data_IF_233760950040
#
_entry.id   IF_233760950040
#
_cell.length_a   1.000
_cell.length_b   1.000
_cell.length_c   1.000
_cell.angle_alpha   90.00
_cell.angle_beta   90.00
_cell.angle_gamma   90.00
#
_symmetry.space_group_name_H-M   'P 1'
#
loop_
_entity.id
_entity.type
_entity.pdbx_description
1 polymer ?
#
# COMPACT_ATOMS: atom_id res chain seq x y z
N UNK A 1 -2.76 4.62 18.49
CA UNK A 1 -3.54 3.78 17.67
C UNK A 1 -2.82 2.21 16.76
N UNK A 2 -3.96 1.51 16.40
CA UNK A 2 -2.80 0.79 15.12
C UNK A 2 -2.42 0.80 14.39
N UNK A 3 -2.36 2.18 13.98
CA UNK A 3 -2.09 3.09 12.66
C UNK A 3 -0.21 3.12 12.78
N UNK A 4 -0.21 3.69 13.97
CA UNK A 4 0.91 3.90 14.58
C UNK A 4 1.91 2.82 14.65
N UNK A 5 1.04 1.83 15.92
CA UNK A 5 2.03 1.06 15.81
C UNK A 5 2.70 0.53 14.56
N UNK A 6 1.61 -0.42 13.94
CA UNK A 6 1.69 -1.00 12.98
C UNK A 6 3.08 -0.83 11.77
N UNK A 7 3.21 0.95 11.83
CA UNK A 7 3.93 1.55 11.08
C UNK A 7 5.74 1.14 11.80
N UNK A 8 5.81 0.94 12.90
CA UNK A 8 6.75 0.93 13.54
C UNK A 8 7.54 -0.21 13.12
N UNK A 9 6.83 -1.61 12.79
CA UNK A 9 7.26 -2.72 12.58
C UNK A 9 8.02 -3.07 11.23
N UNK A 10 7.91 -1.84 10.06
CA UNK A 10 7.87 -1.86 8.83
C UNK A 10 8.98 -0.57 8.02
N UNK A 11 9.74 -0.53 9.07
CA UNK A 11 10.25 0.99 8.68
C UNK A 11 12.10 0.68 8.05
N UNK A 12 11.57 0.95 6.83
CA UNK A 12 12.90 1.29 5.86
C UNK A 12 13.63 2.57 5.83
N UNK A 13 13.22 3.53 6.59
CA UNK A 13 13.41 5.30 7.25
C UNK A 13 15.05 5.06 8.07
N UNK A 14 14.83 4.23 9.06
CA UNK A 14 16.30 4.10 9.48
C UNK A 14 17.36 3.86 9.09
N UNK A 15 17.76 3.02 7.45
CA UNK A 15 18.81 2.91 6.58
C UNK A 15 18.86 4.00 6.18
N UNK A 16 18.17 4.93 5.59
CA UNK A 16 18.08 6.26 5.21
C UNK A 16 19.04 6.98 6.00
N UNK A 17 18.66 6.74 7.44
CA UNK A 17 19.60 7.75 8.57
C UNK A 17 20.80 7.42 9.08
N UNK A 18 20.84 6.12 8.73
CA UNK A 18 22.19 5.70 9.20
C UNK A 18 23.24 5.87 7.62
N UNK A 19 22.83 5.73 6.57
CA UNK A 19 23.54 5.83 5.46
C UNK A 19 23.66 7.34 4.97
N UNK A 20 23.30 8.15 5.80
CA UNK A 20 23.41 9.46 5.03
C UNK A 20 22.87 10.50 6.30
N UNK A 21 23.91 10.83 7.60
CA UNK A 21 24.00 10.99 8.70
C UNK A 21 24.00 12.90 8.40
N UNK A 22 23.00 12.94 7.88
CA UNK A 22 22.60 15.00 7.34
C UNK A 22 21.09 14.93 7.61
N UNK A 23 20.96 16.73 7.65
CA UNK A 23 19.48 17.34 8.25
C UNK A 23 18.49 17.02 7.06
N UNK A 24 19.55 16.95 5.54
CA UNK A 24 18.23 16.50 4.95
C UNK A 24 18.01 14.91 4.56
N UNK A 25 18.55 14.55 4.68
CA UNK A 25 17.96 12.71 4.87
C UNK A 25 16.78 12.54 5.88
N UNK A 26 17.11 13.61 6.88
CA UNK A 26 16.13 13.59 8.01
C UNK A 26 15.07 14.36 7.23
N UNK A 27 14.92 15.40 6.89
CA UNK A 27 13.97 16.21 5.80
C UNK A 27 12.92 15.10 5.09
N UNK A 28 14.26 14.64 4.26
CA UNK A 28 13.36 13.98 3.26
C UNK A 28 12.42 13.04 3.75
N UNK A 29 13.12 12.13 5.02
CA UNK A 29 12.63 10.76 5.45
C UNK A 29 11.19 11.18 6.21
N UNK A 30 11.06 12.69 6.87
CA UNK A 30 9.91 13.34 7.78
C UNK A 30 8.76 13.66 6.36
N UNK A 31 9.21 13.73 5.22
CA UNK A 31 8.40 14.97 4.04
C UNK A 31 7.53 13.14 3.55
N UNK A 32 8.55 11.82 3.23
CA UNK A 32 8.12 10.90 2.84
C UNK A 32 6.82 10.37 3.67
N UNK A 33 7.22 10.24 5.04
CA UNK A 33 6.04 9.85 6.09
C UNK A 33 4.72 10.97 6.08
N UNK A 34 5.18 12.16 6.30
CA UNK A 34 4.11 13.08 5.30
C UNK A 34 2.74 12.80 4.47
N UNK A 35 3.88 12.50 3.26
CA UNK A 35 2.66 11.80 2.24
C UNK A 35 1.80 11.04 2.34
N UNK A 36 2.76 9.85 2.96
CA UNK A 36 2.23 8.50 3.10
C UNK A 36 0.86 8.75 4.35
N UNK A 37 1.14 9.04 5.19
CA UNK A 37 -0.16 9.94 6.20
C UNK A 37 -0.85 10.24 5.06
N UNK A 38 -0.68 11.70 4.74
CA UNK A 38 -2.03 12.02 4.35
C UNK A 38 -2.62 11.07 3.09
N UNK A 39 -1.63 10.25 2.38
CA UNK A 39 -2.37 9.13 1.37
C UNK A 39 -3.64 8.10 2.30
N UNK A 40 -3.15 7.58 3.31
CA UNK A 40 -4.01 6.48 4.22
C UNK A 40 -4.66 7.45 4.50
N UNK A 41 -4.85 8.81 5.06
CA UNK A 41 -5.98 9.32 5.36
C UNK A 41 -7.04 9.62 4.41
N UNK A 42 -6.54 9.43 3.15
CA UNK A 42 -7.77 9.46 1.93
C UNK A 42 -8.30 8.31 1.73
N UNK A 43 -7.79 7.46 1.81
CA UNK A 43 -7.95 5.96 1.58
C UNK A 43 -9.13 6.05 2.74
N UNK A 44 -8.84 6.38 3.52
CA UNK A 44 -9.83 6.34 5.35
C UNK A 44 -10.57 6.97 5.25
N UNK A 45 -10.92 8.18 4.51
CA UNK A 45 -11.68 9.20 4.98
C UNK A 45 -13.01 9.34 3.80
N UNK A 46 -11.83 9.15 2.85
CA UNK A 46 -12.66 9.44 1.39
C UNK A 46 -13.50 7.69 0.58
N UNK A 47 -14.86 7.48 0.98
CA UNK A 47 -15.35 6.81 0.43
C UNK A 47 -14.96 6.52 -1.06
N UNK A 48 -15.15 7.13 -2.06
CA UNK A 48 -14.99 6.92 -2.95
C UNK A 48 -13.08 7.03 -3.82
N UNK A 49 -12.34 7.29 -2.68
CA UNK A 49 -10.62 7.25 -3.40
C UNK A 49 -10.13 5.81 -4.06
N UNK A 50 -10.70 4.95 -3.20
CA UNK A 50 -10.48 3.15 -4.13
C UNK A 50 -11.42 3.10 -4.72
N UNK A 51 -12.19 3.37 -5.64
CA UNK A 51 -13.08 3.20 -6.56
C UNK A 51 -12.25 3.89 -7.84
N UNK A 52 -11.81 2.95 -8.36
CA UNK A 52 -10.51 2.51 -9.47
C UNK A 52 -11.34 2.04 -10.42
N UNK A 53 -11.08 2.84 -11.69
CA UNK A 53 -11.12 2.07 -12.87
C UNK A 53 -9.44 1.28 -13.54
N UNK A 54 -8.45 1.95 -12.68
CA UNK A 54 -7.35 1.19 -12.90
C UNK A 54 -7.35 -0.55 -12.62
N UNK A 55 -7.18 -1.15 -13.04
CA UNK A 55 -6.91 -2.72 -13.41
C UNK A 55 -5.70 -3.19 -13.61
N UNK A 56 -5.37 -4.20 -12.49
CA UNK A 56 -4.14 -4.99 -12.99
C UNK A 56 -4.55 -6.11 -12.80
N UNK A 57 -3.76 -7.17 -13.81
CA UNK A 57 -4.25 -9.02 -13.80
C UNK A 57 -3.86 -9.23 -12.84
N UNK A 58 -4.60 -9.78 -11.99
CA UNK A 58 -3.70 -10.70 -10.59
C UNK A 58 -4.33 -12.03 -10.36
N UNK A 59 -5.11 -12.34 -11.57
CA UNK A 59 -5.31 -13.84 -11.82
C UNK A 59 -4.07 -14.77 -11.28
N UNK A 60 -2.96 -14.49 -11.64
CA UNK A 60 -1.92 -15.72 -11.57
C UNK A 60 -1.42 -15.64 -10.15
N UNK A 61 -2.39 -14.89 -9.18
CA UNK A 61 -2.04 -14.98 -7.88
C UNK A 61 -3.20 -15.08 -7.59
N UNK A 62 -4.71 -15.52 -7.81
CA UNK A 62 -5.66 -16.51 -7.52
C UNK A 62 -6.82 -15.33 -7.28
N UNK A 63 -6.21 -13.90 -7.69
CA UNK A 63 -7.91 -13.05 -7.63
C UNK A 63 -8.36 -12.52 -8.78
N UNK A 64 -9.72 -12.68 -8.96
CA UNK A 64 -10.41 -12.23 -9.69
C UNK A 64 -11.56 -10.80 -10.00
N UNK A 65 -11.78 -10.21 -10.49
CA UNK A 65 -12.46 -8.80 -10.35
C UNK A 65 -13.91 -9.04 -9.88
N UNK A 66 -14.55 -8.78 -8.80
CA UNK A 66 -15.70 -9.33 -8.42
C UNK A 66 -17.14 -8.69 -9.83
N UNK A 67 -17.75 -9.53 -10.34
CA UNK A 67 -18.61 -8.93 -11.11
C UNK A 67 -19.82 -8.28 -10.64
N UNK A 68 -19.70 -8.09 -9.35
CA UNK A 68 -20.73 -7.85 -9.20
C UNK A 68 -20.58 -6.18 -8.78
N UNK A 69 -19.54 -5.51 -8.51
CA UNK A 69 -19.25 -4.38 -8.26
C UNK A 69 -17.87 -3.60 -9.87
N UNK A 70 -17.25 -4.81 -10.37
CA UNK A 70 -16.60 -4.41 -11.67
C UNK A 70 -15.13 -4.07 -10.80
N UNK A 71 -15.27 -4.06 -9.92
CA UNK A 71 -13.69 -3.09 -9.20
C UNK A 71 -13.11 -3.26 -8.50
N UNK A 72 -13.62 -4.45 -7.17
CA UNK A 72 -13.01 -5.24 -6.32
C UNK A 72 -12.54 -6.62 -6.80
N UNK A 73 -11.23 -7.05 -5.80
CA UNK A 73 -10.68 -8.26 -6.35
C UNK A 73 -11.33 -9.12 -5.37
N UNK A 74 -10.93 -10.44 -5.68
CA UNK A 74 -11.88 -11.51 -5.03
C UNK A 74 -11.26 -13.03 -4.84
N UNK A 75 -10.82 -13.59 -4.16
CA UNK A 75 -9.95 -14.76 -3.81
C UNK A 75 -10.72 -15.62 -2.61
N UNK A 76 -11.88 -16.14 -2.48
CA UNK A 76 -12.33 -16.67 -1.37
C UNK A 76 -13.00 -15.79 -0.48
N UNK A 77 -12.63 -15.68 1.15
CA UNK A 77 -12.96 -14.83 1.60
C UNK A 77 -12.16 -13.14 1.98
N UNK A 78 -11.09 -13.24 0.81
CA UNK A 78 -10.29 -11.95 0.74
C UNK A 78 -11.33 -11.07 -0.37
N UNK A 79 -11.60 -10.06 0.15
CA UNK A 79 -11.72 -8.76 -0.87
C UNK A 79 -11.21 -7.49 -0.80
N UNK A 80 -10.97 -7.30 -1.67
CA UNK A 80 -9.68 -5.90 -1.85
C UNK A 80 -10.13 -4.87 -2.89
N UNK A 81 -9.87 -3.97 -2.85
CA UNK A 81 -9.95 -2.61 -3.57
C UNK A 81 -8.63 -2.70 -4.00
N UNK A 82 -8.31 -1.98 -5.25
CA UNK A 82 -6.84 -1.73 -6.03
C UNK A 82 -6.90 -0.14 -6.10
N UNK A 83 -5.80 0.65 -6.17
CA UNK A 83 -5.33 2.07 -6.88
C UNK A 83 -4.11 2.08 -6.71
N UNK A 84 -3.41 2.37 -8.22
CA UNK A 84 -2.41 2.67 -8.28
C UNK A 84 -1.87 4.29 -8.36
N UNK A 85 -1.17 4.87 -7.73
CA UNK A 85 -0.30 5.93 -7.84
C UNK A 85 0.59 6.34 -8.32
N UNK A 86 0.80 7.13 -9.28
CA UNK A 86 2.05 7.61 -9.87
C UNK A 86 3.06 8.17 -9.28
N UNK A 87 3.28 8.56 -7.70
CA UNK A 87 4.43 8.71 -6.52
C UNK A 87 4.80 7.48 -6.32
N UNK A 88 6.10 7.61 -5.77
CA UNK A 88 6.33 6.80 -4.81
C UNK A 88 6.38 6.90 -3.90
N UNK A 89 5.94 7.58 -3.04
CA UNK A 89 6.51 8.49 -1.55
C UNK A 89 7.59 8.13 -1.10
N UNK A 90 8.57 7.90 -1.71
CA UNK A 90 9.75 7.75 -0.96
C UNK A 90 10.12 5.78 -0.19
N UNK A 91 8.80 4.65 -0.70
CA UNK A 91 8.58 4.02 -0.20
C UNK A 91 9.85 3.23 -0.78
N UNK A 92 10.25 2.12 -0.16
CA UNK A 92 11.02 1.34 -0.10
C UNK A 92 10.79 -0.22 0.42
N UNK A 93 10.25 -0.37 0.95
CA UNK A 93 9.30 -1.68 1.24
C UNK A 93 7.76 -1.54 1.14
N UNK A 94 6.88 -2.83 1.10
CA UNK A 94 5.38 -2.81 1.64
C UNK A 94 5.31 -2.32 3.10
N UNK A 95 4.21 -1.36 3.20
CA UNK A 95 4.00 -0.84 4.21
C UNK A 95 2.30 -1.26 4.56
N UNK A 96 1.49 -1.35 5.86
CA UNK A 96 0.80 -1.60 5.81
C UNK A 96 0.17 -1.61 7.51
N UNK A 97 -1.08 -1.09 7.11
CA UNK A 97 -2.13 -0.63 8.74
C UNK A 97 -3.19 -1.23 8.65
N UNK A 98 -3.52 -1.83 10.10
CA UNK A 98 -4.50 -2.28 10.38
C UNK A 98 -5.67 -1.11 10.69
N UNK A 99 -7.24 -1.19 10.33
CA UNK A 99 -8.32 -0.39 10.36
C UNK A 99 -9.78 -1.01 10.36
N UNK A 100 -9.74 -1.34 11.76
CA UNK A 100 -11.18 -1.83 12.14
C UNK A 100 -10.42 -3.57 11.37
N UNK A 101 -11.47 -4.24 11.09
CA UNK A 101 -11.37 -5.13 10.42
C UNK A 101 -10.72 -5.67 9.02
N UNK A 102 -10.00 -4.42 8.60
CA UNK A 102 -9.84 -4.40 6.89
C UNK A 102 -8.26 -4.17 7.22
N UNK A 103 -7.51 -4.26 6.15
CA UNK A 103 -6.27 -3.89 6.26
C UNK A 103 -5.78 -2.76 4.93
N UNK A 104 -4.80 -2.25 4.57
CA UNK A 104 -4.33 -0.94 4.01
C UNK A 104 -2.64 -1.65 3.93
N UNK A 105 -2.26 -1.50 2.40
CA UNK A 105 -1.38 -1.69 2.02
C UNK A 105 -0.82 -0.56 1.16
N UNK A 106 0.39 -0.67 1.16
CA UNK A 106 1.15 0.52 0.31
C UNK A 106 2.35 -0.68 -0.54
N UNK A 107 1.94 -0.48 -1.33
CA UNK A 107 3.26 -1.91 -2.19
C UNK A 107 4.15 -0.85 -3.24
N UNK A 108 5.33 -0.45 -3.58
CA UNK A 108 6.09 -0.07 -3.99
C UNK A 108 6.37 -0.65 -5.76
N UNK A 109 6.50 -0.30 -6.39
CA UNK A 109 6.14 -1.03 -7.92
C UNK A 109 7.21 -0.50 -8.75
N UNK A 110 7.94 -1.19 -9.58
CA UNK A 110 8.52 -0.24 -10.82
C UNK A 110 8.04 0.79 -11.35
N UNK A 111 8.81 1.95 -12.14
CA UNK A 111 8.51 3.09 -12.09
C UNK A 111 8.11 4.13 -11.03
N UNK A 112 8.74 4.31 -10.39
CA UNK A 112 8.06 4.74 -9.45
C UNK A 112 6.91 5.16 -8.85
N UNK A 113 6.09 3.91 -8.73
CA UNK A 113 4.31 4.24 -8.76
C UNK A 113 4.55 2.78 -7.45
N UNK A 114 3.52 3.37 -6.50
CA UNK A 114 2.17 2.31 -5.78
C UNK A 114 1.09 1.50 -5.78
N UNK A 115 1.17 0.68 -5.76
CA UNK A 115 -0.29 -0.46 -5.37
C UNK A 115 -0.80 0.25 -3.81
N UNK A 116 -1.77 0.98 -3.61
CA UNK A 116 -2.39 0.54 -2.71
C UNK A 116 -3.64 -0.34 -2.89
N UNK A 117 -3.55 -1.12 -1.65
CA UNK A 117 -4.88 -1.95 -1.20
C UNK A 117 -5.55 -2.27 -0.05
N UNK A 118 -6.87 -2.08 -0.17
CA UNK A 118 -7.61 -1.92 0.73
C UNK A 118 -8.76 -2.59 1.19
N UNK A 119 -8.79 -3.51 2.15
CA UNK A 119 -9.75 -4.20 2.04
C UNK A 119 -9.52 -5.56 3.24
N UNK A 120 -10.26 -6.95 3.02
CA UNK A 120 -9.69 -7.79 4.11
C UNK A 120 -8.55 -8.64 3.43
N UNK A 121 -7.85 -8.58 3.15
CA UNK A 121 -6.47 -9.28 2.57
C UNK A 121 -5.36 -9.29 4.05
N UNK A 122 -4.60 -10.59 3.75
CA UNK A 122 -4.12 -11.38 4.68
C UNK A 122 -2.52 -10.45 4.36
N UNK A 123 -1.22 -10.55 4.88
CA UNK A 123 0.30 -10.03 4.70
C UNK A 123 0.28 -10.93 3.71
N UNK A 124 0.23 -12.35 3.79
CA UNK A 124 0.40 -13.10 2.93
C UNK A 124 0.08 -12.34 1.37
N UNK A 125 -0.81 -12.46 0.96
CA UNK A 125 -1.40 -12.71 -0.13
C UNK A 125 -1.47 -10.96 -0.38
N UNK A 126 -1.26 -10.42 0.33
CA UNK A 126 -0.57 -8.57 -0.51
C UNK A 126 0.93 -8.60 -0.76
N UNK A 127 2.01 -9.62 0.18
CA UNK A 127 3.42 -10.16 -0.37
C UNK A 127 3.64 -11.00 -1.85
N UNK A 128 2.30 -11.38 -1.65
CA UNK A 128 2.38 -12.29 -3.52
C UNK A 128 2.04 -11.10 -4.47
N UNK A 129 0.88 -10.62 -4.00
CA UNK A 129 1.00 -9.59 -5.46
C UNK A 129 1.77 -8.98 -5.36
N UNK A 130 2.88 -8.36 -4.14
CA UNK A 130 3.67 -7.36 -4.53
C UNK A 130 5.19 -8.59 -5.68
N UNK A 131 5.64 -9.12 -4.98
CA UNK A 131 6.22 -10.21 -5.70
C UNK A 131 5.79 -10.78 -7.08
N UNK A 132 4.56 -10.38 -7.31
CA UNK A 132 4.11 -10.60 -8.78
C UNK A 132 3.86 -9.39 -9.69
N UNK A 133 3.76 -8.14 -8.76
CA UNK A 133 4.18 -6.61 -9.45
C UNK A 133 5.49 -6.33 -9.98
N UNK A 134 6.19 -7.08 -9.08
CA UNK A 134 7.69 -6.43 -9.22
C UNK A 134 9.24 -7.85 -9.93
N UNK A 135 8.20 -8.61 -10.80
CA UNK A 135 9.00 -9.58 -11.16
C UNK A 135 10.07 -8.86 -12.13
#
# INVERSE_FOLDING_TARGET
>A
SDFSRLNENIDSTNQISSAINSKEAQLIAQRSEEYITDHVMKVLNDPNYMNSSSQIDLRNVGFNINTSDGISYIKGKEKFQLRIENKDFGLKKVRYWKHGNKMIYLIPIENGKVVTLYGNISLTSALEISKSLNK
#
